data_IF_606301196752
#
_entry.id   IF_606301196752
#
_cell.length_a   1.000
_cell.length_b   1.000
_cell.length_c   1.000
_cell.angle_alpha   90.00
_cell.angle_beta   90.00
_cell.angle_gamma   90.00
#
_symmetry.space_group_name_H-M   'P 1'
#
loop_
_entity.id
_entity.type
_entity.pdbx_description
1 polymer ?
#
# COMPACT_ATOMS: atom_id res chain seq x y z
N UNK A 1 42.60 -45.54 56.40
CA UNK A 1 40.93 -46.42 56.73
C UNK A 1 39.92 -45.48 56.92
N UNK A 2 39.83 -44.15 56.11
CA UNK A 2 38.39 -43.38 56.38
C UNK A 2 37.77 -43.47 54.75
N UNK A 3 38.04 -43.53 53.87
CA UNK A 3 37.80 -43.52 52.16
C UNK A 3 36.20 -44.32 52.04
N UNK A 4 36.47 -45.54 52.43
CA UNK A 4 35.66 -46.20 51.90
C UNK A 4 34.07 -46.01 51.83
N UNK A 5 33.61 -45.88 53.47
CA UNK A 5 32.62 -45.50 53.92
C UNK A 5 31.73 -44.50 53.32
N UNK A 6 32.34 -43.36 53.01
CA UNK A 6 31.36 -42.62 52.39
C UNK A 6 31.08 -42.40 50.95
N UNK A 7 31.47 -43.78 49.91
CA UNK A 7 30.67 -44.17 48.75
C UNK A 7 29.03 -44.50 48.77
N UNK A 8 29.04 -45.47 50.06
CA UNK A 8 27.98 -46.26 49.86
C UNK A 8 27.15 -45.36 50.25
N UNK A 9 26.44 -44.04 51.16
CA UNK A 9 25.97 -43.35 51.56
C UNK A 9 25.45 -42.66 49.68
N UNK A 10 25.95 -42.45 49.08
CA UNK A 10 25.79 -41.43 47.62
C UNK A 10 24.86 -42.48 47.18
N UNK A 11 25.01 -43.54 46.73
CA UNK A 11 24.24 -44.15 46.14
C UNK A 11 22.33 -44.79 46.42
N UNK A 12 22.47 -44.29 47.73
CA UNK A 12 20.98 -44.72 48.33
C UNK A 12 20.12 -43.43 48.31
N UNK A 13 20.97 -42.18 47.96
CA UNK A 13 19.93 -41.30 47.57
C UNK A 13 19.00 -40.98 46.22
N UNK A 14 19.89 -41.78 45.09
CA UNK A 14 19.73 -41.37 43.87
C UNK A 14 18.40 -42.51 43.59
N UNK A 15 17.85 -43.32 43.98
CA UNK A 15 17.15 -44.64 44.34
C UNK A 15 16.55 -44.36 45.01
N UNK A 16 16.32 -43.45 46.42
CA UNK A 16 15.21 -43.01 47.15
C UNK A 16 14.40 -41.74 46.32
N UNK A 17 15.34 -41.05 45.45
CA UNK A 17 14.76 -39.78 44.56
C UNK A 17 13.75 -39.98 43.50
N UNK A 18 14.18 -41.49 42.71
CA UNK A 18 13.65 -42.05 41.81
C UNK A 18 12.49 -42.88 42.21
N UNK A 19 12.46 -43.27 43.19
CA UNK A 19 11.11 -44.06 43.38
C UNK A 19 10.13 -43.23 44.36
N UNK A 20 10.75 -41.96 44.89
CA UNK A 20 9.77 -40.61 45.53
C UNK A 20 8.81 -40.43 44.50
N UNK A 21 9.30 -39.76 42.99
CA UNK A 21 9.06 -39.62 41.64
C UNK A 21 8.02 -40.50 41.12
N UNK A 22 8.47 -42.02 40.88
CA UNK A 22 7.27 -42.76 40.50
C UNK A 22 6.33 -43.23 41.64
N UNK A 23 6.80 -43.00 42.78
CA UNK A 23 5.36 -43.51 43.92
C UNK A 23 4.26 -42.00 43.82
N UNK A 24 4.64 -40.91 43.58
CA UNK A 24 4.21 -39.31 43.39
C UNK A 24 3.05 -39.58 41.91
N UNK A 25 4.02 -40.04 40.76
CA UNK A 25 3.53 -40.11 39.24
C UNK A 25 2.27 -41.44 39.20
N UNK A 26 2.53 -42.14 40.07
CA UNK A 26 1.14 -43.63 40.78
C UNK A 26 0.14 -42.60 41.43
N UNK A 27 0.68 -41.56 42.32
CA UNK A 27 -0.70 -41.09 43.03
C UNK A 27 -1.33 -40.00 42.34
N UNK A 28 -0.68 -39.29 41.41
CA UNK A 28 -1.35 -37.93 41.07
C UNK A 28 -1.29 -38.44 39.25
N UNK A 29 -1.39 -39.47 38.85
CA UNK A 29 -0.59 -39.57 38.01
C UNK A 29 -2.10 -39.15 36.67
N UNK A 30 -3.13 -39.58 37.03
CA UNK A 30 -4.73 -39.53 36.45
C UNK A 30 -4.85 -37.65 36.21
N UNK A 31 -4.29 -37.24 37.83
CA UNK A 31 -4.22 -35.63 37.49
C UNK A 31 -3.96 -35.18 36.51
N UNK A 32 -1.96 -35.49 36.45
CA UNK A 32 -1.27 -34.87 35.73
C UNK A 32 -1.90 -35.17 33.85
N UNK A 33 -2.19 -36.34 34.22
CA UNK A 33 -2.88 -36.47 32.48
C UNK A 33 -3.63 -35.56 31.97
N UNK A 34 -4.79 -35.46 32.97
CA UNK A 34 -5.64 -34.67 32.45
C UNK A 34 -5.31 -33.01 32.81
N UNK A 35 -4.16 -32.43 33.09
CA UNK A 35 -3.31 -31.33 33.19
C UNK A 35 -3.04 -31.12 31.51
N UNK A 36 -2.18 -32.28 31.17
CA UNK A 36 -1.92 -32.36 29.99
C UNK A 36 -2.94 -32.14 28.58
N UNK A 37 -3.63 -33.14 29.01
CA UNK A 37 -4.58 -32.85 27.56
C UNK A 37 -4.99 -32.38 27.85
N UNK A 38 -5.95 -31.14 29.09
CA UNK A 38 -6.52 -30.05 28.91
C UNK A 38 -5.73 -28.43 28.28
N UNK A 39 -4.47 -29.07 28.53
CA UNK A 39 -3.21 -27.85 27.61
C UNK A 39 -3.16 -27.83 26.24
N UNK A 40 -2.78 -29.84 26.31
CA UNK A 40 -2.95 -29.85 24.71
C UNK A 40 -4.12 -29.16 23.90
N UNK A 41 -5.24 -29.67 24.62
CA UNK A 41 -6.53 -29.01 23.89
C UNK A 41 -6.49 -27.41 23.60
N UNK A 42 -6.09 -26.62 24.47
CA UNK A 42 -5.99 -25.10 24.68
C UNK A 42 -4.98 -24.72 23.58
N UNK A 43 -3.99 -25.42 23.55
CA UNK A 43 -2.65 -25.17 22.58
C UNK A 43 -3.51 -25.26 21.18
N UNK A 44 -3.83 -26.50 21.02
CA UNK A 44 -4.40 -27.12 19.94
C UNK A 44 -5.51 -25.72 19.19
N UNK A 45 -6.50 -25.10 20.14
CA UNK A 45 -7.54 -23.92 19.77
C UNK A 45 -6.92 -22.79 19.91
N UNK A 46 -5.69 -22.38 20.40
CA UNK A 46 -4.83 -21.23 19.61
C UNK A 46 -4.34 -21.44 18.42
N UNK A 47 -3.49 -22.38 18.56
CA UNK A 47 -2.83 -23.02 17.33
C UNK A 47 -3.67 -22.64 15.83
N UNK A 48 -4.97 -23.51 15.65
CA UNK A 48 -5.88 -23.48 14.72
C UNK A 48 -6.55 -21.72 14.85
N UNK A 49 -6.62 -20.54 15.63
CA UNK A 49 -7.31 -19.52 15.81
C UNK A 49 -6.17 -19.03 14.77
N UNK A 50 -4.73 -18.94 15.78
CA UNK A 50 -4.06 -18.29 14.80
C UNK A 50 -3.66 -19.23 13.23
N UNK A 51 -4.00 -19.90 12.83
CA UNK A 51 -3.44 -20.18 11.59
C UNK A 51 -4.67 -20.45 10.24
N UNK A 52 -5.98 -19.53 11.31
CA UNK A 52 -7.25 -19.56 10.40
C UNK A 52 -7.46 -17.68 10.48
N UNK A 53 -6.76 -17.21 11.38
CA UNK A 53 -6.28 -15.54 11.13
C UNK A 53 -5.18 -15.56 10.02
N UNK A 54 -4.31 -16.14 9.95
CA UNK A 54 -3.25 -16.07 9.11
C UNK A 54 -3.20 -16.24 7.70
N UNK A 55 -3.87 -17.55 7.35
CA UNK A 55 -4.70 -17.74 6.15
C UNK A 55 -5.57 -16.76 5.82
N UNK A 56 -6.46 -15.56 6.13
CA UNK A 56 -7.02 -15.03 6.19
C UNK A 56 -6.34 -13.74 5.54
N UNK A 57 -5.37 -13.17 6.02
CA UNK A 57 -4.43 -12.68 5.60
C UNK A 57 -3.52 -12.61 4.09
N UNK A 58 -3.27 -14.10 4.45
CA UNK A 58 -2.65 -14.49 3.14
C UNK A 58 -3.67 -14.53 1.75
N UNK A 59 -4.84 -15.05 2.19
CA UNK A 59 -5.93 -14.79 0.94
C UNK A 59 -6.39 -13.15 0.58
N UNK A 60 -6.58 -12.46 1.30
CA UNK A 60 -7.24 -11.28 1.12
C UNK A 60 -5.26 -10.49 0.40
N UNK A 61 -4.07 -10.95 1.06
CA UNK A 61 -2.60 -10.04 0.01
C UNK A 61 -2.52 -11.02 -1.47
N UNK A 62 -3.26 -11.69 -1.46
CA UNK A 62 -3.29 -12.53 -3.07
C UNK A 62 -4.51 -12.05 -3.58
N UNK A 63 -5.51 -11.42 -3.11
CA UNK A 63 -6.94 -10.89 -3.67
C UNK A 63 -6.59 -9.80 -4.32
N UNK A 64 -5.68 -8.79 -3.38
CA UNK A 64 -5.38 -7.76 -3.51
C UNK A 64 -4.59 -7.80 -4.83
N UNK A 65 -3.18 -8.61 -4.75
CA UNK A 65 -2.60 -8.82 -5.96
C UNK A 65 -3.14 -9.36 -7.19
N UNK A 66 -3.94 -10.32 -7.29
CA UNK A 66 -4.54 -10.68 -8.17
C UNK A 66 -5.30 -9.24 -8.67
N UNK A 67 -6.07 -8.93 -8.06
CA UNK A 67 -6.56 -7.56 -8.69
C UNK A 67 -5.76 -6.53 -9.41
N UNK A 68 -4.58 -6.62 -8.82
CA UNK A 68 -3.66 -5.23 -9.65
C UNK A 68 -3.17 -5.80 -10.60
N UNK A 69 -2.77 -7.50 -10.69
CA UNK A 69 -1.95 -8.17 -11.51
C UNK A 69 -2.94 -8.41 -12.81
N UNK A 70 -3.91 -8.47 -12.71
CA UNK A 70 -5.33 -9.04 -13.57
C UNK A 70 -5.44 -7.68 -14.69
N UNK A 71 -4.56 -7.91 -15.98
CA UNK A 71 -5.22 -7.22 -17.01
C UNK A 71 -6.04 -7.29 -17.76
N UNK A 72 -7.14 -8.37 -17.64
CA UNK A 72 -8.78 -8.78 -18.34
C UNK A 72 -9.35 -8.04 -17.58
N UNK A 73 -9.48 -7.53 -16.13
CA UNK A 73 -10.51 -6.74 -15.58
C UNK A 73 -10.47 -5.32 -16.18
N UNK A 74 -12.05 -5.07 -16.26
CA UNK A 74 -12.17 -3.43 -16.70
C UNK A 74 -12.10 -2.63 -15.52
N UNK A 75 -12.04 -1.38 -16.00
CA UNK A 75 -11.69 -0.37 -14.84
C UNK A 75 -12.87 -0.31 -13.62
N UNK A 76 -14.44 -0.87 -13.88
CA UNK A 76 -15.18 -0.62 -13.07
C UNK A 76 -15.08 -2.24 -12.11
N UNK A 77 -15.15 -3.56 -12.48
CA UNK A 77 -14.55 -4.96 -11.83
C UNK A 77 -13.68 -4.54 -11.43
N UNK A 78 -12.29 -4.01 -11.73
CA UNK A 78 -10.84 -3.16 -10.64
C UNK A 78 -11.76 -2.95 -9.38
N UNK A 79 -12.34 -1.67 -9.81
CA UNK A 79 -12.63 -0.54 -8.40
C UNK A 79 -13.62 -1.56 -7.49
N UNK A 80 -14.70 -2.26 -8.04
CA UNK A 80 -15.58 -2.91 -7.85
C UNK A 80 -14.94 -3.40 -6.14
N UNK A 81 -13.51 -4.65 -6.95
CA UNK A 81 -12.97 -5.93 -6.43
C UNK A 81 -12.12 -5.04 -4.68
N UNK A 82 -11.41 -3.33 -5.76
CA UNK A 82 -10.71 -2.74 -4.41
C UNK A 82 -12.16 -2.50 -3.18
N UNK A 83 -13.30 -1.92 -3.67
CA UNK A 83 -14.27 -1.62 -3.10
C UNK A 83 -14.41 -2.43 -1.37
N UNK A 84 -14.63 -3.44 -1.84
CA UNK A 84 -14.56 -4.87 -1.11
C UNK A 84 -13.94 -5.14 -0.47
N UNK A 85 -12.39 -5.19 -0.66
CA UNK A 85 -11.27 -5.05 -0.12
C UNK A 85 -11.38 -4.19 0.79
N UNK A 86 -11.60 -3.00 0.52
CA UNK A 86 -11.70 -1.67 1.41
C UNK A 86 -12.75 -2.01 3.15
N UNK A 87 -14.04 -2.64 2.43
CA UNK A 87 -15.25 -2.88 3.33
C UNK A 87 -14.67 -4.19 4.11
N UNK A 88 -14.63 -5.38 3.44
CA UNK A 88 -14.62 -6.83 4.31
C UNK A 88 -13.15 -7.01 4.85
N UNK A 89 -11.64 -6.47 4.30
CA UNK A 89 -10.80 -7.13 4.69
C UNK A 89 -10.75 -7.13 5.51
N UNK A 90 -10.61 -7.84 6.39
CA UNK A 90 -10.02 -8.16 8.30
C UNK A 90 -8.25 -7.23 8.58
N UNK A 91 -7.71 -7.35 7.44
CA UNK A 91 -6.18 -7.18 7.33
C UNK A 91 -6.60 -5.44 6.90
N UNK A 92 -6.52 -4.29 8.31
CA UNK A 92 -6.32 -3.27 8.12
C UNK A 92 -5.34 -2.74 7.01
N UNK A 93 -3.93 -3.27 6.75
CA UNK A 93 -2.79 -3.16 5.65
C UNK A 93 -3.46 -2.75 4.68
N UNK A 94 -4.35 -4.31 4.19
CA UNK A 94 -4.76 -4.17 3.22
C UNK A 94 -5.98 -3.94 2.86
N UNK A 95 -6.74 -2.96 3.54
CA UNK A 95 -8.13 -2.34 3.34
C UNK A 95 -7.53 -0.90 3.47
N UNK A 96 -6.15 -0.42 4.05
CA UNK A 96 -5.53 0.47 3.63
C UNK A 96 -4.79 0.98 2.24
N UNK A 97 -4.31 -0.24 2.37
CA UNK A 97 -3.78 -0.41 0.41
C UNK A 97 -4.96 0.03 -0.16
N UNK A 98 -5.88 -1.44 -0.57
CA UNK A 98 -6.81 -1.11 -1.91
C UNK A 98 -7.58 0.52 -1.79
N UNK A 99 -7.54 1.24 -0.45
CA UNK A 99 -8.25 2.56 -0.08
C UNK A 99 -7.89 3.39 -0.89
N UNK A 100 -6.31 3.62 -0.74
CA UNK A 100 -5.18 4.19 -1.66
C UNK A 100 -4.99 3.76 -2.74
N UNK A 101 -4.97 2.96 -3.26
CA UNK A 101 -5.35 2.49 -4.44
C UNK A 101 -6.69 2.99 -5.36
N UNK A 102 -7.30 3.07 -4.84
CA UNK A 102 -8.77 3.48 -5.47
C UNK A 102 -8.49 5.08 -5.52
N UNK A 103 -7.75 5.63 -4.58
CA UNK A 103 -7.81 7.11 -4.72
C UNK A 103 -6.62 7.67 -5.88
N UNK A 104 -5.90 6.20 -5.93
CA UNK A 104 -4.97 6.49 -7.45
C UNK A 104 -5.49 6.17 -8.71
N UNK A 105 -6.03 5.31 -8.76
CA UNK A 105 -7.08 4.92 -9.76
C UNK A 105 -7.85 6.12 -10.17
N UNK A 106 -8.70 7.24 -9.53
CA UNK A 106 -9.78 7.87 -9.68
C UNK A 106 -9.15 9.17 -10.01
N UNK A 107 -7.60 9.38 -9.64
CA UNK A 107 -6.68 10.75 -9.99
C UNK A 107 -6.32 10.52 -11.31
N UNK A 108 -5.57 9.14 -11.25
CA UNK A 108 -5.08 8.66 -12.82
C UNK A 108 -6.16 9.05 -14.32
N UNK A 109 -7.26 8.50 -13.65
CA UNK A 109 -8.35 8.42 -14.57
C UNK A 109 -9.02 9.75 -14.97
N UNK A 110 -9.13 10.79 -14.05
CA UNK A 110 -8.98 12.18 -14.58
C UNK A 110 -7.86 13.08 -14.81
N UNK A 111 -6.52 12.23 -15.12
CA UNK A 111 -5.29 12.88 -15.54
C UNK A 111 -5.23 12.26 -16.83
N UNK A 112 -5.74 11.15 -17.06
CA UNK A 112 -5.42 10.93 -18.72
C UNK A 112 -6.89 10.91 -18.92
N UNK A 113 -8.08 12.03 -18.98
CA UNK A 113 -9.59 11.78 -19.22
C UNK A 113 -10.49 11.11 -19.67
N UNK A 114 -9.72 9.74 -18.81
CA UNK A 114 -10.82 8.64 -19.00
C UNK A 114 -12.06 8.30 -18.18
N UNK A 115 -12.00 9.52 -17.12
CA UNK A 115 -13.38 9.40 -16.89
C UNK A 115 -14.37 9.88 -17.42
N UNK A 116 -15.73 9.01 -16.57
CA UNK A 116 -17.29 9.21 -17.01
C UNK A 116 -18.01 10.23 -16.37
N UNK A 117 -17.32 10.58 -14.94
CA UNK A 117 -17.65 11.46 -14.35
C UNK A 117 -17.11 12.53 -14.42
N UNK A 118 -17.68 13.89 -14.39
CA UNK A 118 -16.62 15.28 -14.05
C UNK A 118 -15.73 15.38 -13.42
N UNK A 119 -14.69 15.92 -13.91
CA UNK A 119 -13.03 15.75 -13.20
C UNK A 119 -13.11 16.31 -11.57
N UNK A 120 -13.85 17.23 -11.10
CA UNK A 120 -14.11 17.65 -9.98
C UNK A 120 -14.54 16.49 -9.02
N UNK A 121 -15.58 15.98 -9.47
CA UNK A 121 -16.41 14.60 -8.91
C UNK A 121 -15.39 13.58 -8.81
N UNK A 122 -14.84 12.91 -9.74
CA UNK A 122 -13.74 11.91 -9.10
C UNK A 122 -12.63 12.31 -8.39
N UNK A 123 -12.35 13.33 -8.71
CA UNK A 123 -11.17 13.70 -7.90
C UNK A 123 -11.80 14.29 -6.39
N UNK A 124 -13.00 14.49 -6.13
CA UNK A 124 -13.88 14.18 -4.61
C UNK A 124 -13.92 12.50 -3.95
N UNK A 125 -13.92 11.83 -5.11
CA UNK A 125 -14.19 10.27 -4.91
C UNK A 125 -12.92 9.81 -4.27
N UNK A 126 -11.81 10.27 -5.13
CA UNK A 126 -10.75 10.02 -4.89
C UNK A 126 -10.19 10.54 -3.55
N UNK A 127 -10.35 11.72 -3.29
CA UNK A 127 -10.17 12.46 -1.69
C UNK A 127 -10.85 11.22 -0.80
N UNK A 128 -12.14 10.93 -0.77
CA UNK A 128 -12.92 10.41 -0.18
C UNK A 128 -12.09 8.77 0.53
N UNK A 129 -11.33 8.16 -0.50
CA UNK A 129 -10.63 7.05 -0.39
C UNK A 129 -9.11 7.33 0.73
N UNK A 130 -8.70 8.56 0.30
CA UNK A 130 -7.47 9.09 1.06
C UNK A 130 -7.50 9.60 2.38
N UNK A 131 -8.52 10.24 2.73
CA UNK A 131 -9.40 10.70 3.77
C UNK A 131 -9.33 9.19 4.71
N UNK A 132 -10.36 8.69 4.11
CA UNK A 132 -10.52 7.01 4.79
C UNK A 132 -9.47 6.36 5.39
N UNK A 133 -7.89 6.39 4.86
CA UNK A 133 -6.74 6.09 5.22
C UNK A 133 -6.43 6.90 6.62
N UNK A 134 -6.25 8.26 6.29
CA UNK A 134 -6.09 9.20 7.08
C UNK A 134 -6.61 8.59 9.11
N UNK A 135 -8.06 8.69 8.33
CA UNK A 135 -9.19 8.23 9.41
C UNK A 135 -8.83 7.56 10.66
N UNK A 136 -8.64 6.44 9.70
CA UNK A 136 -8.90 4.80 9.97
C UNK A 136 -7.58 4.01 10.31
N UNK A 137 -6.21 4.50 9.98
CA UNK A 137 -5.26 3.54 9.71
C UNK A 137 -4.27 4.32 10.04
N UNK A 138 -3.88 5.23 10.76
CA UNK A 138 -2.87 6.22 11.93
C UNK A 138 -1.76 4.81 12.21
N UNK A 139 -2.27 3.48 12.53
CA UNK A 139 -1.23 2.95 12.69
C UNK A 139 -0.07 2.46 11.58
N UNK A 140 -0.48 2.67 10.22
CA UNK A 140 0.70 2.61 9.35
C UNK A 140 1.35 4.00 8.39
N UNK A 141 2.03 3.90 9.22
CA UNK A 141 3.11 5.43 9.53
C UNK A 141 3.22 5.55 7.56
N UNK A 142 4.10 4.75 6.78
CA UNK A 142 4.21 4.51 5.41
C UNK A 142 2.64 4.95 4.85
N UNK A 143 1.27 4.32 4.93
CA UNK A 143 0.29 4.43 3.78
C UNK A 143 -0.49 5.90 4.64
N UNK A 144 -0.03 6.25 5.49
CA UNK A 144 -0.77 7.50 6.00
C UNK A 144 0.02 8.36 5.57
N UNK A 145 1.35 8.37 5.27
CA UNK A 145 2.34 9.45 4.23
C UNK A 145 1.43 9.38 2.82
N UNK A 146 1.54 8.39 2.47
CA UNK A 146 1.26 7.79 1.02
C UNK A 146 -0.43 8.49 0.94
N UNK A 147 -1.13 8.54 1.73
CA UNK A 147 -2.23 9.39 1.43
C UNK A 147 -2.41 10.53 1.86
N UNK A 148 -1.79 11.58 2.39
CA UNK A 148 -1.51 12.37 2.79
C UNK A 148 -1.04 13.00 1.19
N UNK A 149 0.24 12.49 1.08
CA UNK A 149 0.50 12.80 -0.69
C UNK A 149 -0.86 12.71 -1.64
N UNK A 150 -1.42 11.81 -1.32
CA UNK A 150 -2.75 11.61 -2.56
C UNK A 150 -3.54 12.78 -2.31
N UNK A 151 -3.98 13.23 -0.97
CA UNK A 151 -4.75 14.32 -0.65
C UNK A 151 -4.29 15.75 -1.13
N UNK A 152 -2.82 15.71 -0.96
CA UNK A 152 -2.59 17.02 -1.78
C UNK A 152 -2.60 17.31 -3.07
N UNK A 153 -2.37 15.98 -3.65
CA UNK A 153 -2.44 15.80 -5.31
C UNK A 153 -3.62 16.39 -5.58
N UNK A 154 -4.63 15.89 -4.80
CA UNK A 154 -6.03 16.20 -5.50
C UNK A 154 -6.18 17.92 -5.22
N UNK A 155 -5.89 18.29 -4.10
CA UNK A 155 -5.90 19.72 -3.95
C UNK A 155 -5.22 20.38 -4.65
N UNK A 156 -4.11 20.36 -5.06
CA UNK A 156 -3.22 20.12 -6.20
C UNK A 156 -3.94 20.90 -7.53
N UNK A 157 -4.72 19.56 -7.86
CA UNK A 157 -5.37 19.62 -9.36
C UNK A 157 -6.51 20.65 -8.88
N UNK A 158 -6.98 20.54 -7.87
CA UNK A 158 -8.55 21.45 -7.70
C UNK A 158 -8.37 22.66 -7.84
N UNK A 159 -7.16 23.13 -7.80
CA UNK A 159 -6.61 24.43 -7.81
C UNK A 159 -6.52 25.03 -9.37
N UNK A 160 -6.12 23.76 -10.52
CA UNK A 160 -6.38 24.11 -12.08
C UNK A 160 -7.91 24.63 -12.14
N UNK A 161 -8.94 24.27 -11.99
CA UNK A 161 -9.88 24.26 -11.62
C UNK A 161 -10.86 25.22 -11.19
N UNK A 162 -9.77 26.29 -10.67
CA UNK A 162 -10.56 27.77 -10.56
C UNK A 162 -10.79 27.66 -8.65
N UNK A 163 -10.36 26.42 -7.94
CA UNK A 163 -10.03 26.98 -6.54
C UNK A 163 -8.65 27.30 -5.45
N UNK A 164 -8.15 28.56 -5.68
CA UNK A 164 -6.72 28.78 -5.63
C UNK A 164 -6.66 28.34 -3.84
N UNK A 165 -7.81 28.13 -2.93
CA UNK A 165 -7.90 28.02 -1.46
C UNK A 165 -7.44 26.49 -1.48
N UNK A 166 -7.43 26.17 -2.52
CA UNK A 166 -6.78 24.58 -2.06
C UNK A 166 -4.88 24.35 -2.28
N UNK A 167 -4.90 25.57 -2.76
CA UNK A 167 -3.20 25.24 -2.48
C UNK A 167 -2.95 25.53 -1.14
N UNK A 168 -3.37 26.05 -0.23
CA UNK A 168 -2.82 25.89 1.29
C UNK A 168 -2.85 25.05 1.38
N UNK A 169 -4.47 23.96 1.52
CA UNK A 169 -4.75 22.37 1.79
C UNK A 169 -3.18 21.44 1.17
N UNK A 170 -2.91 21.52 -0.11
CA UNK A 170 -2.13 20.87 -0.31
C UNK A 170 -0.86 21.29 0.54
N UNK A 171 -0.37 22.55 0.77
CA UNK A 171 0.56 22.65 1.65
C UNK A 171 0.64 21.92 2.99
N UNK A 172 -0.70 22.25 3.62
CA UNK A 172 -0.66 21.75 4.95
C UNK A 172 -0.80 20.20 4.67
N UNK A 173 -0.96 18.71 3.77
CA UNK A 173 -1.17 17.50 3.53
C UNK A 173 0.38 17.30 3.45
N UNK A 174 1.12 18.47 2.66
CA UNK A 174 2.95 17.59 2.39
C UNK A 174 3.09 17.78 3.57
N UNK A 175 3.17 18.71 4.10
CA UNK A 175 3.72 18.88 5.97
C UNK A 175 3.51 17.95 6.77
N UNK A 176 1.79 17.73 6.86
CA UNK A 176 1.46 16.39 7.62
C UNK A 176 2.00 15.17 7.17
N UNK A 177 2.49 14.95 6.01
CA UNK A 177 3.26 13.64 5.43
C UNK A 177 4.09 13.83 6.05
N UNK A 178 5.47 14.39 5.91
CA UNK A 178 6.57 14.95 6.36
C UNK A 178 6.43 14.89 8.09
N UNK A 179 5.78 15.43 8.81
CA UNK A 179 5.94 14.90 10.08
C UNK A 179 5.36 13.46 10.85
N UNK A 180 4.68 12.31 9.96
CA UNK A 180 4.59 11.23 10.14
C UNK A 180 5.82 10.64 10.89
N UNK A 181 6.04 10.27 11.90
CA UNK A 181 7.15 9.51 12.44
C UNK A 181 6.99 7.71 11.80
N UNK A 182 8.49 7.68 11.44
CA UNK A 182 8.24 6.27 10.88
C UNK A 182 8.11 6.16 9.28
N UNK A 183 7.64 7.52 8.76
CA UNK A 183 7.62 7.46 7.55
C UNK A 183 8.62 8.49 6.71
N UNK A 184 9.55 8.99 7.49
CA UNK A 184 10.60 9.75 6.80
C UNK A 184 11.80 8.68 5.65
N UNK A 185 12.58 9.13 4.88
CA UNK A 185 12.98 8.83 3.98
C UNK A 185 11.71 7.81 3.01
N UNK A 186 10.95 7.39 3.27
CA UNK A 186 9.75 6.42 2.36
C UNK A 186 9.35 7.58 1.03
N UNK A 187 9.52 6.51 -0.02
CA UNK A 187 9.41 7.25 -1.64
C UNK A 187 8.01 8.29 -1.39
N UNK A 188 6.89 8.43 -0.15
CA UNK A 188 6.19 8.75 -0.29
C UNK A 188 6.94 10.72 0.13
N UNK A 189 7.51 10.38 1.08
CA UNK A 189 8.13 11.99 1.92
C UNK A 189 9.26 12.56 0.76
N UNK A 190 9.90 11.32 0.34
CA UNK A 190 10.30 12.30 -0.54
C UNK A 190 9.66 13.26 -1.44
N UNK A 191 8.96 12.11 -1.96
CA UNK A 191 7.98 13.09 -3.33
C UNK A 191 7.29 14.48 -2.50
N UNK A 192 6.86 14.12 -1.22
CA UNK A 192 5.83 15.71 -0.42
C UNK A 192 7.15 16.30 -0.49
N UNK A 193 7.96 16.48 0.02
CA UNK A 193 9.49 17.03 0.30
C UNK A 193 10.02 18.06 -1.35
N UNK A 194 10.00 17.15 -2.29
CA UNK A 194 10.22 18.17 -3.58
C UNK A 194 9.02 18.66 -4.17
N UNK A 195 7.69 18.25 -3.82
CA UNK A 195 6.48 18.78 -4.34
C UNK A 195 6.74 19.64 -3.64
N UNK A 196 6.87 20.02 -1.81
CA UNK A 196 6.49 21.27 -1.71
C UNK A 196 8.24 22.90 -2.31
N UNK A 197 8.82 21.94 -2.58
CA UNK A 197 9.55 23.03 -2.91
C UNK A 197 9.24 23.53 -4.48
N UNK A 198 8.75 22.95 -5.46
CA UNK A 198 7.93 23.23 -6.47
C UNK A 198 6.96 24.37 -6.68
N UNK A 199 5.77 24.20 -5.31
CA UNK A 199 4.80 24.65 -4.98
C UNK A 199 4.50 26.08 -5.29
N UNK A 200 5.08 26.77 -4.74
CA UNK A 200 6.05 28.23 -5.30
C UNK A 200 5.93 28.54 -6.62
N UNK A 201 6.11 28.05 -7.03
CA UNK A 201 6.48 28.00 -8.91
C UNK A 201 5.21 27.36 -9.50
N UNK A 202 4.36 26.41 -9.13
CA UNK A 202 3.27 26.04 -9.37
C UNK A 202 2.12 27.12 -9.75
N UNK A 203 1.99 27.96 -8.28
CA UNK A 203 1.31 29.12 -8.39
C UNK A 203 1.24 30.24 -9.53
N UNK A 204 2.66 30.33 -10.04
CA UNK A 204 2.75 30.92 -10.95
C UNK A 204 2.01 30.07 -12.32
N UNK A 205 0.92 31.39 -12.29
CA UNK A 205 0.36 30.91 -13.97
C UNK A 205 1.06 30.61 -15.43
N UNK A 206 0.89 29.31 -16.12
CA UNK A 206 1.63 28.64 -16.46
C UNK A 206 1.86 29.82 -17.73
N UNK A 207 2.68 30.61 -18.32
CA UNK A 207 2.93 31.43 -19.72
C UNK A 207 3.27 30.56 -20.59
N UNK A 208 1.98 30.10 -21.38
CA UNK A 208 2.63 29.46 -22.50
C UNK A 208 3.08 30.23 -23.25
N UNK A 209 4.24 29.83 -24.01
CA UNK A 209 5.50 30.47 -24.83
C UNK A 209 4.48 30.78 -26.02
N UNK A 210 4.48 32.21 -26.49
CA UNK A 210 3.74 32.27 -27.50
C UNK A 210 4.37 31.16 -28.48
N UNK A 211 3.00 30.69 -29.81
CA UNK A 211 3.26 29.84 -30.53
C UNK A 211 4.87 29.71 -31.08
N UNK A 212 5.62 29.13 -31.09
CA UNK A 212 6.70 29.69 -31.99
C UNK A 212 6.16 29.19 -33.32
N UNK A 213 5.87 30.59 -34.38
CA UNK A 213 5.49 29.71 -35.41
C UNK A 213 6.51 28.87 -36.33
N UNK A 214 5.97 28.18 -37.09
CA UNK A 214 7.13 27.15 -37.56
C UNK A 214 7.99 28.20 -38.22
N UNK A 215 9.16 27.85 -38.71
CA UNK A 215 10.05 28.20 -40.12
C UNK A 215 9.60 28.27 -41.08
N UNK A 216 8.82 29.33 -41.74
CA UNK A 216 8.09 29.55 -42.99
C UNK A 216 8.98 28.85 -43.77
N UNK A 217 8.61 27.52 -44.53
CA UNK A 217 9.31 26.97 -45.23
C UNK A 217 9.15 27.98 -46.81
N UNK A 218 10.37 28.29 -46.96
CA UNK A 218 10.86 29.04 -48.47
C UNK A 218 10.11 27.59 -49.08
N UNK A 219 9.18 28.92 -50.24
CA UNK A 219 8.20 27.75 -51.17
C UNK A 219 9.66 26.60 -52.11
N UNK A 220 8.89 25.81 -51.59
CA UNK A 220 9.80 24.38 -52.59
C UNK A 220 10.19 25.22 -54.36
N UNK A 221 11.40 25.02 -53.96
CA UNK A 221 12.27 25.71 -55.32
C UNK A 221 11.93 25.38 -56.22
N UNK A 222 10.82 26.16 -57.49
CA UNK A 222 10.08 25.39 -58.75
C UNK A 222 10.77 24.65 -59.18
N UNK A 223 11.12 23.16 -59.06
CA UNK A 223 11.57 21.78 -59.87
C UNK A 223 11.62 22.56 -61.70
N UNK A 224 12.94 22.97 -61.85
CA UNK A 224 12.59 23.01 -63.14
C UNK A 224 12.59 21.72 -64.00
N UNK A 225 11.41 21.57 -64.67
CA UNK A 225 11.00 20.64 -65.49
C UNK A 225 11.82 20.60 -66.81
N UNK A 226 12.62 19.53 -66.99
CA UNK A 226 13.56 19.80 -68.32
C UNK A 226 12.59 19.31 -69.53
N UNK A 227 12.76 20.26 -69.98
CA UNK A 227 11.82 20.06 -71.80
C UNK A 227 12.18 19.00 -72.37
N UNK A 228 11.75 17.68 -71.85
CA UNK A 228 11.83 16.56 -73.09
C UNK A 228 11.59 16.60 -74.28
N UNK A 229 11.80 17.08 -75.36
CA UNK A 229 11.31 16.82 -76.62
C UNK A 229 10.73 15.51 -76.80
N UNK A 230 9.88 15.30 -77.35
CA UNK A 230 10.00 13.19 -77.51
C UNK A 230 10.56 13.38 -79.32
N UNK A 231 11.36 12.13 -79.24
CA UNK A 231 12.05 11.59 -80.13
C UNK A 231 10.79 11.10 -81.02
N UNK A 232 11.03 11.28 -82.72
CA UNK A 232 10.00 10.25 -83.30
C UNK A 232 10.39 8.69 -83.27
N UNK A 233 9.55 8.25 -83.22
CA UNK A 233 9.35 6.63 -83.67
C UNK A 233 9.27 6.08 -84.80
N UNK A 234 10.52 5.69 -85.14
CA UNK A 234 10.29 5.16 -86.76
C UNK A 234 9.34 3.87 -87.03
#
# INVERSE_FOLDING_TARGET
>A
MKAERRHELEHNTLDNELAKTISFFRKHGNTIFWCVIIAAVVFMAVMFFHQRANRRQHAAEFEFEATLSDRSLTAEDRRARLEALTEQSTDRRIAAMASITLGDEGLREVMLGGSSVPPTQAMGQAAEHYQRVVDRFSDFPILLAKAHVGLATVSENLTAFGRPAEFARARQHYEAALAIEGAAGTPATVLAAQRMLSLPDLRKKARMAPPTMPPSLAPPARAMVPDFAPEPIP
#
